data_IF_272531650805
#
_entry.id   IF_272531650805
#
_cell.length_a   1.000
_cell.length_b   1.000
_cell.length_c   1.000
_cell.angle_alpha   90.00
_cell.angle_beta   90.00
_cell.angle_gamma   90.00
#
_symmetry.space_group_name_H-M   'P 1'
#
loop_
_entity.id
_entity.type
_entity.pdbx_description
1 polymer ?
#
# COMPACT_ATOMS: atom_id res chain seq x y z
N UNK A 1 -42.00 -82.37 24.17
CA UNK A 1 -40.16 -81.39 23.92
C UNK A 1 -40.72 -80.13 24.14
N UNK A 2 -41.18 -79.61 22.99
CA UNK A 2 -41.06 -78.24 23.13
C UNK A 2 -42.16 -76.67 23.40
N UNK A 3 -42.70 -77.82 24.74
CA UNK A 3 -43.17 -77.40 25.69
C UNK A 3 -41.84 -76.65 27.03
N UNK A 4 -41.26 -77.59 27.39
CA UNK A 4 -40.11 -78.16 28.13
C UNK A 4 -39.14 -77.01 28.04
N UNK A 5 -38.90 -77.28 26.22
CA UNK A 5 -37.71 -75.88 25.76
C UNK A 5 -37.82 -74.62 25.67
N UNK A 6 -39.42 -74.26 25.95
CA UNK A 6 -39.96 -72.81 25.92
C UNK A 6 -39.88 -72.74 27.16
N UNK A 7 -40.10 -73.54 28.49
CA UNK A 7 -39.65 -73.11 29.96
C UNK A 7 -39.00 -73.01 30.35
N UNK A 8 -38.10 -73.95 29.83
CA UNK A 8 -35.99 -73.67 29.99
C UNK A 8 -36.02 -72.26 29.51
N UNK A 9 -35.76 -71.75 28.17
CA UNK A 9 -35.58 -70.62 27.24
C UNK A 9 -36.19 -69.38 28.47
N UNK A 10 -37.52 -69.13 28.48
CA UNK A 10 -38.38 -68.49 29.73
C UNK A 10 -37.75 -68.30 30.91
N UNK A 11 -36.90 -69.43 31.48
CA UNK A 11 -36.28 -69.66 32.93
C UNK A 11 -35.08 -68.79 32.21
N UNK A 12 -34.42 -69.49 31.66
CA UNK A 12 -33.15 -68.59 31.53
C UNK A 12 -33.02 -67.29 30.86
N UNK A 13 -34.16 -66.40 30.56
CA UNK A 13 -34.61 -65.28 30.27
C UNK A 13 -34.77 -64.69 31.42
N UNK A 14 -35.62 -65.08 32.65
CA UNK A 14 -35.40 -64.77 33.45
C UNK A 14 -34.28 -64.49 34.81
N UNK A 15 -33.83 -64.80 34.64
CA UNK A 15 -31.90 -64.69 35.18
C UNK A 15 -31.18 -63.77 34.64
N UNK A 16 -31.44 -63.23 33.53
CA UNK A 16 -30.86 -62.35 32.77
C UNK A 16 -31.27 -60.99 33.49
N UNK A 17 -31.90 -60.61 34.39
CA UNK A 17 -32.77 -59.30 34.76
C UNK A 17 -31.94 -59.55 36.10
N UNK A 18 -31.02 -59.47 36.98
CA UNK A 18 -30.27 -58.95 38.42
C UNK A 18 -29.28 -58.13 37.61
N UNK A 19 -29.47 -56.79 36.92
CA UNK A 19 -28.66 -55.97 36.84
C UNK A 19 -27.70 -55.71 37.86
N UNK A 20 -26.38 -55.52 37.81
CA UNK A 20 -25.39 -55.16 38.44
C UNK A 20 -25.77 -53.60 38.95
N UNK A 21 -26.28 -53.37 39.71
CA UNK A 21 -25.96 -51.99 40.01
C UNK A 21 -24.93 -51.52 40.29
N UNK A 22 -23.85 -51.50 39.68
CA UNK A 22 -22.56 -51.01 39.49
C UNK A 22 -22.78 -49.21 39.59
N UNK A 23 -23.00 -49.10 41.54
CA UNK A 23 -22.59 -47.94 42.27
C UNK A 23 -21.48 -47.66 41.45
N UNK A 24 -20.89 -46.50 40.36
CA UNK A 24 -19.52 -46.36 40.05
C UNK A 24 -19.35 -45.20 41.24
N UNK A 25 -19.22 -45.74 42.34
CA UNK A 25 -18.86 -44.15 43.04
C UNK A 25 -17.59 -43.59 42.96
N UNK A 26 -17.84 -42.74 41.99
CA UNK A 26 -16.45 -41.76 41.43
C UNK A 26 -15.88 -41.08 43.42
N UNK A 27 -15.21 -41.82 43.88
CA UNK A 27 -14.29 -40.65 44.83
C UNK A 27 -13.39 -40.00 45.09
N UNK A 28 -13.89 -38.49 45.26
CA UNK A 28 -13.28 -37.44 44.65
C UNK A 28 -12.28 -37.24 46.01
N UNK A 29 -11.02 -37.92 46.95
CA UNK A 29 -10.76 -37.45 48.20
C UNK A 29 -9.31 -37.15 48.04
N UNK A 30 -9.27 -35.57 48.06
CA UNK A 30 -8.18 -35.00 47.91
C UNK A 30 -7.38 -34.23 48.97
N UNK A 31 -5.90 -35.05 49.55
CA UNK A 31 -5.23 -34.89 50.37
C UNK A 31 -5.01 -33.27 50.46
N UNK A 32 -5.06 -32.32 50.76
CA UNK A 32 -5.20 -30.73 50.76
C UNK A 32 -3.51 -30.83 52.03
N UNK A 33 -2.70 -30.92 51.61
CA UNK A 33 -1.08 -30.65 52.47
C UNK A 33 -1.07 -29.10 52.23
N UNK A 34 -1.62 -27.55 53.29
CA UNK A 34 -1.05 -26.61 52.74
C UNK A 34 -2.35 -25.89 53.28
N UNK A 35 -1.46 -24.92 54.43
CA UNK A 35 -2.91 -24.03 54.38
C UNK A 35 -2.87 -23.00 53.37
N UNK A 36 -4.12 -21.84 53.32
CA UNK A 36 -4.73 -21.40 52.09
C UNK A 36 -3.80 -20.51 51.59
N UNK A 37 -3.26 -21.08 50.64
CA UNK A 37 -2.37 -20.80 49.23
C UNK A 37 -2.79 -18.95 49.14
N UNK A 38 -3.26 -18.22 49.57
CA UNK A 38 -3.71 -17.05 49.77
C UNK A 38 -2.37 -15.64 49.73
N UNK A 39 -1.76 -16.24 49.70
CA UNK A 39 -0.29 -14.83 50.26
C UNK A 39 -0.14 -14.35 49.32
N UNK A 40 0.21 -13.08 49.46
CA UNK A 40 0.42 -11.66 48.31
C UNK A 40 1.41 -12.20 46.71
N UNK A 41 1.66 -13.36 46.45
CA UNK A 41 2.33 -13.73 45.37
C UNK A 41 1.74 -15.19 44.31
N UNK A 42 0.29 -15.58 44.80
CA UNK A 42 0.22 -16.62 44.08
C UNK A 42 -1.17 -16.28 43.78
N UNK A 43 -1.74 -15.42 43.16
CA UNK A 43 -2.96 -14.97 42.83
C UNK A 43 -3.12 -15.04 41.01
N UNK A 44 -3.93 -15.05 40.05
CA UNK A 44 -3.57 -14.57 38.89
C UNK A 44 -2.99 -13.51 38.39
N UNK A 45 -2.30 -13.04 37.84
CA UNK A 45 -1.29 -11.97 37.68
C UNK A 45 -1.96 -10.99 36.79
N UNK A 46 -2.35 -9.95 37.56
CA UNK A 46 -3.08 -8.99 36.66
C UNK A 46 -2.12 -7.97 35.44
N UNK A 47 -2.55 -8.72 34.34
CA UNK A 47 -1.82 -8.09 33.10
C UNK A 47 -2.43 -7.32 32.65
N UNK A 48 -1.56 -5.62 32.54
CA UNK A 48 -2.20 -4.80 31.86
C UNK A 48 -2.56 -5.15 30.80
N UNK A 49 -3.51 -4.36 30.51
CA UNK A 49 -3.89 -4.45 28.73
C UNK A 49 -2.86 -3.71 27.64
N UNK A 50 -2.21 -4.21 26.67
CA UNK A 50 -1.05 -3.92 25.77
C UNK A 50 -1.92 -2.87 25.09
N UNK A 51 -1.25 -1.42 25.06
CA UNK A 51 -1.95 -0.19 23.82
C UNK A 51 -1.39 -0.83 23.35
N UNK A 52 -2.32 -0.63 21.89
CA UNK A 52 -1.89 -0.67 20.43
C UNK A 52 -1.55 1.07 19.80
N UNK A 53 -1.19 1.60 19.52
CA UNK A 53 -0.67 3.18 19.03
C UNK A 53 -0.92 3.06 17.77
N UNK A 54 -1.90 3.22 16.90
CA UNK A 54 -2.23 2.99 15.19
C UNK A 54 -0.59 4.05 15.33
N UNK A 55 -0.51 4.01 13.78
CA UNK A 55 0.57 4.23 12.82
C UNK A 55 0.39 5.64 12.61
N UNK A 56 1.50 6.47 12.65
CA UNK A 56 1.20 8.09 12.17
C UNK A 56 0.40 8.42 11.01
N UNK A 57 -0.35 9.08 10.36
CA UNK A 57 -0.64 9.07 9.20
C UNK A 57 0.42 9.74 8.45
N UNK A 58 0.78 9.09 7.37
CA UNK A 58 1.87 9.85 5.81
C UNK A 58 0.71 10.61 5.00
N UNK A 59 1.14 12.02 5.13
CA UNK A 59 0.68 13.04 4.46
C UNK A 59 1.64 13.02 2.90
N UNK A 60 1.10 12.69 1.75
CA UNK A 60 1.51 12.64 0.50
C UNK A 60 0.82 14.16 0.26
N UNK A 61 1.88 15.21 0.12
CA UNK A 61 1.85 16.32 -0.58
C UNK A 61 1.64 16.02 -2.37
N UNK A 62 0.31 16.71 -2.87
CA UNK A 62 0.48 16.73 -4.55
C UNK A 62 1.44 17.81 -5.12
N UNK A 63 2.29 17.27 -5.77
CA UNK A 63 3.37 18.40 -6.32
C UNK A 63 2.39 18.54 -7.77
N UNK A 64 2.55 20.68 -7.44
CA UNK A 64 2.40 20.72 -8.46
C UNK A 64 2.34 20.58 -9.86
N UNK A 65 1.59 20.80 -10.94
CA UNK A 65 2.34 20.25 -12.77
C UNK A 65 3.24 22.08 -12.68
N UNK A 66 4.15 21.60 -13.32
CA UNK A 66 5.10 22.89 -14.13
C UNK A 66 4.30 23.67 -15.07
N UNK A 67 4.52 24.75 -14.93
CA UNK A 67 3.83 25.57 -16.06
C UNK A 67 4.30 25.51 -17.18
N UNK A 68 3.65 25.42 -18.38
CA UNK A 68 3.84 25.04 -19.74
C UNK A 68 5.06 26.43 -19.86
N UNK A 69 6.23 25.51 -21.04
CA UNK A 69 7.17 26.34 -20.81
C UNK A 69 6.64 27.40 -22.08
N UNK A 70 6.58 28.92 -21.94
CA UNK A 70 6.58 29.87 -22.64
C UNK A 70 7.19 29.95 -23.84
N UNK A 71 6.83 29.97 -24.89
CA UNK A 71 7.61 30.38 -26.37
C UNK A 71 8.38 31.51 -26.00
N UNK A 72 9.38 31.48 -26.35
CA UNK A 72 10.48 33.39 -26.60
C UNK A 72 10.78 32.94 -28.10
N UNK A 73 9.76 33.71 -29.18
CA UNK A 73 10.02 34.21 -30.35
C UNK A 73 11.82 33.96 -30.34
N UNK A 74 12.44 33.77 -30.92
CA UNK A 74 13.87 33.74 -31.19
C UNK A 74 14.04 35.21 -32.55
N UNK A 75 14.06 35.81 -32.13
CA UNK A 75 14.24 36.97 -33.47
C UNK A 75 15.36 36.48 -34.30
N UNK A 76 15.31 35.79 -35.40
CA UNK A 76 15.66 35.74 -36.71
C UNK A 76 16.94 36.60 -36.96
N UNK A 77 17.74 37.07 -36.53
CA UNK A 77 18.94 38.13 -36.87
C UNK A 77 18.77 37.94 -38.24
N UNK A 78 17.83 38.26 -39.20
CA UNK A 78 18.07 38.52 -40.54
C UNK A 78 18.28 40.05 -40.88
N UNK A 79 20.31 39.74 -40.93
CA UNK A 79 20.92 41.09 -41.59
C UNK A 79 20.75 40.51 -43.18
N UNK A 80 20.77 41.95 -43.39
CA UNK A 80 21.01 43.06 -45.11
C UNK A 80 22.21 43.20 -44.91
N UNK A 81 23.11 43.07 -45.97
CA UNK A 81 24.33 43.85 -46.23
C UNK A 81 23.97 44.74 -47.61
N UNK A 82 24.42 46.02 -46.90
CA UNK A 82 24.31 47.25 -47.70
C UNK A 82 25.67 47.94 -48.11
N UNK A 83 25.77 48.08 -49.19
CA UNK A 83 27.10 49.32 -49.78
C UNK A 83 26.50 50.70 -50.05
N UNK A 84 27.59 51.16 -49.19
CA UNK A 84 27.21 52.45 -49.63
C UNK A 84 27.47 53.30 -51.13
N UNK A 85 28.50 52.63 -51.56
CA UNK A 85 29.04 53.04 -53.28
C UNK A 85 28.70 52.00 -54.28
N UNK A 86 28.06 51.48 -54.54
CA UNK A 86 26.82 52.66 -55.41
C UNK A 86 25.69 52.49 -54.56
N UNK A 87 25.26 52.41 -53.52
CA UNK A 87 24.23 51.83 -52.56
C UNK A 87 23.01 51.36 -53.14
N UNK A 88 23.98 49.85 -52.36
CA UNK A 88 22.95 48.84 -53.32
C UNK A 88 22.96 47.59 -52.34
N UNK A 89 22.49 46.83 -52.52
CA UNK A 89 22.36 45.93 -51.47
C UNK A 89 22.92 44.73 -52.24
N UNK A 90 23.78 43.34 -51.01
CA UNK A 90 24.09 42.15 -51.81
C UNK A 90 22.99 41.82 -52.05
N UNK A 91 22.20 40.80 -53.04
CA UNK A 91 23.76 40.53 -53.89
C UNK A 91 23.50 40.73 -55.48
N UNK A 92 22.71 42.48 -55.77
CA UNK A 92 22.78 43.09 -56.04
C UNK A 92 24.28 44.09 -57.00
N UNK A 93 24.75 44.03 -56.15
CA UNK A 93 26.22 44.23 -56.22
C UNK A 93 27.31 43.05 -55.51
N UNK A 94 28.64 42.63 -55.76
CA UNK A 94 28.87 41.26 -55.62
C UNK A 94 30.22 41.94 -54.48
N UNK A 95 30.75 42.99 -55.24
CA UNK A 95 32.22 43.95 -54.44
C UNK A 95 31.22 45.21 -54.49
N UNK A 96 31.89 45.70 -52.62
CA UNK A 96 31.74 46.69 -52.09
C UNK A 96 33.32 47.20 -51.63
N UNK A 97 33.84 48.63 -52.57
CA UNK A 97 35.04 49.05 -52.14
C UNK A 97 35.36 49.18 -50.87
N UNK A 98 34.16 50.33 -50.00
CA UNK A 98 34.28 50.34 -49.18
C UNK A 98 33.69 49.27 -47.58
N UNK A 99 33.65 47.90 -47.99
CA UNK A 99 33.05 46.83 -47.42
C UNK A 99 31.57 46.96 -47.13
N UNK A 100 30.99 46.04 -46.28
CA UNK A 100 29.54 45.67 -46.63
C UNK A 100 29.12 45.89 -45.05
N UNK A 101 27.79 46.84 -45.29
CA UNK A 101 27.81 47.32 -43.57
C UNK A 101 26.00 46.33 -43.80
N UNK A 102 26.36 46.02 -42.28
CA UNK A 102 25.31 45.03 -42.04
C UNK A 102 24.32 45.83 -41.08
N UNK A 103 23.30 45.67 -41.68
CA UNK A 103 21.52 46.49 -41.25
C UNK A 103 20.30 45.80 -41.08
N UNK A 104 19.74 45.86 -39.71
CA UNK A 104 18.81 45.19 -39.35
C UNK A 104 17.76 45.74 -40.57
N UNK A 105 16.75 44.98 -41.04
CA UNK A 105 15.85 44.90 -41.72
C UNK A 105 14.73 45.59 -40.61
N UNK A 106 14.36 46.89 -41.28
CA UNK A 106 13.70 48.03 -40.40
C UNK A 106 11.91 47.25 -41.56
N UNK A 107 10.98 47.58 -41.26
CA UNK A 107 9.62 47.33 -41.17
C UNK A 107 8.95 47.60 -42.65
N UNK A 108 10.42 48.25 -43.16
CA UNK A 108 10.23 48.38 -44.84
C UNK A 108 10.72 47.14 -45.43
N UNK A 109 10.07 47.49 -46.80
CA UNK A 109 9.93 46.32 -47.94
C UNK A 109 11.63 46.10 -48.43
N UNK A 110 12.05 45.18 -48.20
CA UNK A 110 13.31 44.67 -48.48
C UNK A 110 13.67 45.39 -50.14
N UNK A 111 15.30 45.11 -50.37
CA UNK A 111 15.23 45.47 -51.52
C UNK A 111 14.37 44.35 -53.03
N UNK A 112 13.47 45.30 -53.92
CA UNK A 112 12.67 44.45 -54.87
C UNK A 112 13.81 44.14 -55.95
#
# INVERSE_FOLDING_TARGET
MKKLLLSLVLGLLAIGAAGTASARGHFHGGIYIGGPVWGPGWGPGYYPPSYYYPPAPVYVTPVQPAAPPVYVEQSKDDYWYYCAQPKAYYPYVKECPQGWMRVVPGDGPGPR
#
